data_IF_419052468847
#
_entry.id   IF_419052468847
#
_cell.length_a   1.000
_cell.length_b   1.000
_cell.length_c   1.000
_cell.angle_alpha   90.00
_cell.angle_beta   90.00
_cell.angle_gamma   90.00
#
_symmetry.space_group_name_H-M   'P 1'
#
loop_
_entity.id
_entity.type
_entity.pdbx_description
1 polymer ?
#
# COMPACT_ATOMS: atom_id res chain seq x y z
N UNK A 1 -26.50 18.58 35.96
CA UNK A 1 -26.38 19.62 34.48
C UNK A 1 -25.22 18.94 34.05
N UNK A 2 -24.73 18.11 33.14
CA UNK A 2 -24.21 17.57 32.49
C UNK A 2 -24.34 17.44 31.12
N UNK A 3 -23.13 18.21 30.69
CA UNK A 3 -23.73 18.45 29.13
C UNK A 3 -22.66 17.43 28.87
N UNK A 4 -22.62 16.58 28.19
CA UNK A 4 -21.99 15.62 26.79
C UNK A 4 -22.23 16.18 25.57
N UNK A 5 -21.11 16.75 24.53
CA UNK A 5 -21.13 16.99 23.30
C UNK A 5 -20.87 15.85 22.68
N UNK A 6 -21.61 15.26 22.23
CA UNK A 6 -21.52 14.18 20.90
C UNK A 6 -21.52 14.41 19.70
N UNK A 7 -20.22 15.25 19.69
CA UNK A 7 -20.13 15.47 18.14
C UNK A 7 -19.31 13.99 17.55
N UNK A 8 -21.06 13.80 16.78
CA UNK A 8 -20.61 12.33 15.78
C UNK A 8 -20.24 12.51 14.22
N UNK A 9 -18.85 12.15 14.66
CA UNK A 9 -17.93 11.72 13.51
C UNK A 9 -18.80 10.14 13.17
N UNK A 10 -19.24 10.54 11.68
CA UNK A 10 -19.80 9.07 11.16
C UNK A 10 -18.30 8.74 11.03
N UNK A 11 -17.68 7.84 11.45
CA UNK A 11 -16.52 6.90 11.24
C UNK A 11 -16.91 6.56 9.81
N UNK A 12 -16.57 7.39 8.82
CA UNK A 12 -15.49 6.61 7.94
C UNK A 12 -14.75 5.92 8.08
N UNK A 13 -14.42 5.11 8.20
CA UNK A 13 -12.84 4.54 8.56
C UNK A 13 -11.81 5.08 7.44
N UNK A 14 -11.36 6.42 7.59
CA UNK A 14 -10.27 7.09 7.00
C UNK A 14 -9.19 5.99 6.78
N UNK A 15 -9.11 5.32 6.03
CA UNK A 15 -7.69 4.55 5.70
C UNK A 15 -6.76 5.34 5.17
N UNK A 16 -5.44 5.25 5.37
CA UNK A 16 -4.32 6.15 4.98
C UNK A 16 -3.79 6.03 3.59
N UNK A 17 -3.45 6.60 2.69
CA UNK A 17 -3.09 7.24 1.77
C UNK A 17 -1.54 6.25 1.48
N UNK A 18 -1.29 4.77 0.88
CA UNK A 18 0.14 4.67 0.45
C UNK A 18 0.95 5.16 -0.39
N UNK A 19 1.65 5.72 0.05
CA UNK A 19 2.55 6.36 -1.47
C UNK A 19 3.69 5.73 -1.20
N UNK A 20 4.76 5.74 -2.26
CA UNK A 20 6.22 5.76 -2.16
C UNK A 20 7.32 5.62 -0.91
N UNK A 21 6.25 6.17 0.20
CA UNK A 21 7.02 6.60 1.15
C UNK A 21 6.85 5.35 2.28
N UNK A 22 5.72 4.38 1.79
CA UNK A 22 5.20 3.69 2.44
C UNK A 22 5.99 2.14 2.94
N UNK A 23 6.27 1.79 3.99
CA UNK A 23 7.24 0.72 3.93
C UNK A 23 5.56 -1.12 3.67
N UNK A 24 6.39 -1.73 2.73
CA UNK A 24 5.98 -2.70 2.12
C UNK A 24 6.90 -4.26 2.04
N UNK A 25 6.56 -4.59 3.11
CA UNK A 25 7.60 -6.21 2.83
C UNK A 25 6.56 -7.64 2.63
N UNK A 26 7.44 -8.31 1.50
CA UNK A 26 6.20 -9.47 1.35
C UNK A 26 6.47 -10.79 2.47
N UNK A 27 5.56 -11.35 3.03
CA UNK A 27 5.09 -12.03 4.11
C UNK A 27 6.56 -13.21 4.52
N UNK A 28 7.36 -13.58 3.63
CA UNK A 28 8.86 -14.19 3.50
C UNK A 28 10.00 -13.02 4.32
N UNK A 29 9.84 -11.51 4.59
CA UNK A 29 10.87 -10.90 4.80
C UNK A 29 11.29 -9.98 4.01
N UNK A 30 11.48 -9.85 2.59
CA UNK A 30 12.09 -9.36 1.37
C UNK A 30 11.25 -8.20 1.66
N UNK A 31 11.79 -7.24 0.73
CA UNK A 31 11.67 -5.44 0.71
C UNK A 31 10.88 -5.20 -0.85
N UNK A 32 10.05 -4.71 -0.56
CA UNK A 32 9.31 -3.57 -1.46
C UNK A 32 10.06 -2.66 -1.99
N UNK A 33 10.32 -2.37 -2.99
CA UNK A 33 10.99 -1.16 -3.68
C UNK A 33 9.68 0.03 -3.59
N UNK A 34 10.18 1.08 -3.88
CA UNK A 34 8.98 2.59 -4.03
C UNK A 34 8.64 2.26 -5.35
N UNK A 35 7.73 2.11 -5.44
CA UNK A 35 7.01 2.41 -6.66
C UNK A 35 7.52 3.58 -7.73
N UNK A 36 7.63 3.28 -9.36
CA UNK A 36 8.09 4.37 -9.83
C UNK A 36 7.95 6.00 -9.98
N UNK A 37 9.31 6.68 -9.46
CA UNK A 37 8.46 8.26 -9.56
C UNK A 37 8.12 8.52 -10.84
N UNK A 38 6.68 9.39 -11.28
CA UNK A 38 6.51 9.52 -12.54
C UNK A 38 6.22 11.13 -12.77
N UNK A 39 6.63 12.29 -13.59
CA UNK A 39 6.67 13.38 -13.16
C UNK A 39 5.49 13.55 -13.13
N UNK A 40 3.85 13.27 -13.12
CA UNK A 40 2.80 13.71 -13.34
C UNK A 40 2.12 13.08 -11.81
N UNK A 41 2.86 12.25 -10.99
CA UNK A 41 2.39 11.57 -9.93
C UNK A 41 1.82 12.07 -8.96
N UNK A 42 -0.17 11.81 -8.66
CA UNK A 42 -0.17 12.61 -7.42
C UNK A 42 0.56 12.32 -6.18
N UNK A 43 0.93 13.73 -5.36
CA UNK A 43 1.47 13.36 -4.46
C UNK A 43 1.20 13.25 -3.17
N UNK A 44 1.39 12.94 -1.97
CA UNK A 44 1.17 13.29 -0.72
C UNK A 44 1.94 13.46 -0.20
N UNK A 45 2.45 14.10 0.70
CA UNK A 45 3.23 14.71 2.06
C UNK A 45 4.73 14.49 0.96
N UNK A 46 4.71 15.39 -0.37
CA UNK A 46 5.80 14.97 -1.25
C UNK A 46 6.39 13.48 -1.72
N UNK A 47 5.27 12.31 -1.48
CA UNK A 47 5.35 10.98 -1.83
C UNK A 47 4.49 10.48 -2.98
N UNK A 48 4.96 9.76 -4.09
CA UNK A 48 3.66 9.55 -5.08
C UNK A 48 3.03 8.76 -4.64
N UNK A 49 1.76 9.24 -4.55
CA UNK A 49 0.94 8.14 -4.32
C UNK A 49 0.74 6.55 -5.11
N UNK A 50 0.87 5.94 -4.25
CA UNK A 50 0.58 4.26 -5.09
C UNK A 50 -0.87 4.11 -5.33
N UNK A 51 -1.29 3.15 -6.76
CA UNK A 51 -2.34 2.98 -7.20
C UNK A 51 -2.41 1.99 -7.60
N UNK A 52 -3.59 1.09 -7.53
CA UNK A 52 -3.49 -0.52 -8.03
C UNK A 52 -3.32 -0.60 -9.74
N UNK A 53 -3.12 -0.02 -10.65
CA UNK A 53 -2.18 -0.38 -11.52
C UNK A 53 -0.72 -0.60 -11.52
N UNK A 54 -0.15 -0.30 -10.22
CA UNK A 54 1.13 -0.70 -10.17
C UNK A 54 1.17 -2.08 -10.25
N UNK A 55 2.46 -2.58 -10.00
CA UNK A 55 3.37 -3.74 -9.94
C UNK A 55 4.70 -3.69 -9.30
N UNK A 56 4.94 -3.30 -8.33
CA UNK A 56 5.91 -3.04 -7.54
C UNK A 56 6.75 -4.48 -7.18
N UNK A 57 8.36 -4.26 -7.19
CA UNK A 57 9.12 -4.91 -7.20
C UNK A 57 9.57 -5.64 -6.11
N UNK A 58 9.66 -6.54 -6.00
CA UNK A 58 10.44 -7.43 -4.19
C UNK A 58 12.11 -7.82 -4.48
N UNK A 59 12.54 -7.38 -3.63
CA UNK A 59 13.78 -7.36 -3.34
C UNK A 59 14.19 -8.40 -1.90
N UNK A 60 15.76 -8.88 -1.83
CA UNK A 60 15.48 -9.59 -1.28
C UNK A 60 14.70 -10.55 0.02
N UNK A 61 14.02 -11.39 -0.69
CA UNK A 61 12.89 -12.34 -0.35
C UNK A 61 14.40 -13.50 -0.45
N UNK A 62 14.42 -14.02 1.18
CA UNK A 62 14.87 -14.69 1.03
C UNK A 62 14.40 -16.92 1.38
N UNK A 63 13.37 -16.47 0.59
CA UNK A 63 12.05 -17.60 0.82
C UNK A 63 12.59 -18.99 0.14
N UNK A 64 12.50 -19.89 0.29
CA UNK A 64 12.87 -21.36 -0.29
C UNK A 64 11.89 -22.27 0.22
N UNK A 65 11.77 -23.11 -1.09
CA UNK A 65 11.00 -24.52 -0.51
C UNK A 65 12.01 -25.56 -1.19
N UNK A 66 12.18 -26.81 0.39
CA UNK A 66 12.91 -27.67 0.00
C UNK A 66 14.37 -27.41 -0.39
N UNK A 67 15.06 -26.07 -0.05
CA UNK A 67 16.33 -25.41 -0.25
C UNK A 67 16.65 -24.89 -1.96
N UNK A 68 15.13 -24.80 -2.53
CA UNK A 68 15.04 -23.97 -4.08
C UNK A 68 14.88 -22.93 -4.05
N UNK A 69 15.44 -22.34 -4.01
CA UNK A 69 14.97 -20.31 -4.01
C UNK A 69 13.65 -20.22 -4.45
N UNK A 70 12.50 -19.69 -4.04
CA UNK A 70 11.40 -19.20 -4.48
C UNK A 70 10.58 -17.55 -4.56
N UNK A 71 12.04 -16.68 -4.39
CA UNK A 71 11.41 -15.26 -4.02
C UNK A 71 10.46 -14.85 -4.47
N UNK A 72 9.50 -14.12 -3.69
CA UNK A 72 8.76 -13.10 -4.15
C UNK A 72 9.50 -12.24 -5.20
N UNK A 73 9.12 -11.77 -6.26
CA UNK A 73 9.16 -10.82 -7.32
C UNK A 73 8.40 -9.69 -7.24
N UNK A 74 7.28 -9.46 -7.29
CA UNK A 74 6.36 -8.46 -7.03
C UNK A 74 5.13 -8.64 -6.30
N UNK A 75 4.98 -7.38 -6.19
CA UNK A 75 3.52 -7.25 -5.06
C UNK A 75 2.77 -6.33 -5.95
N UNK A 76 1.58 -6.67 -5.67
CA UNK A 76 0.00 -6.04 -6.43
C UNK A 76 -1.07 -6.27 -5.67
N UNK A 77 -2.13 -5.28 -6.12
CA UNK A 77 -3.36 -4.91 -4.95
C UNK A 77 -4.56 -5.07 -6.27
N UNK A 78 -5.56 -5.69 -4.77
CA UNK A 78 -6.58 -5.62 -6.12
C UNK A 78 -7.76 -3.94 -5.60
N UNK A 79 -7.87 -3.93 -7.12
CA UNK A 79 -9.07 -3.39 -7.33
C UNK A 79 -10.44 -3.00 -6.55
N UNK A 80 -10.89 -1.91 -5.55
CA UNK A 80 -11.85 -2.19 -4.88
C UNK A 80 -12.66 -1.83 -5.55
N UNK A 81 -13.43 -1.93 -6.35
CA UNK A 81 -14.01 -1.22 -7.55
C UNK A 81 -14.62 -0.03 -7.43
N UNK A 82 -15.97 0.34 -7.83
CA UNK A 82 -16.57 1.82 -7.76
C UNK A 82 -16.69 2.51 -6.70
N UNK A 83 -16.33 3.61 -6.38
CA UNK A 83 -16.46 4.75 -5.38
C UNK A 83 -15.09 4.77 -4.63
N UNK A 84 -14.64 4.40 -4.85
CA UNK A 84 -12.60 4.72 -4.15
C UNK A 84 -12.28 6.01 -5.39
N UNK A 85 -11.43 6.84 -4.41
CA UNK A 85 -10.72 7.71 -5.18
C UNK A 85 -10.06 7.55 -6.08
N UNK A 86 -9.66 7.78 -7.50
CA UNK A 86 -8.94 7.37 -8.64
C UNK A 86 -8.06 8.28 -9.07
N UNK A 87 -7.25 7.99 -9.50
CA UNK A 87 -5.39 8.79 -10.42
C UNK A 87 -5.49 8.45 -11.21
N UNK A 88 -5.36 8.82 -12.55
CA UNK A 88 -5.29 8.45 -13.89
C UNK A 88 -6.00 7.02 -14.16
N UNK A 89 -7.33 7.41 -13.68
CA UNK A 89 -8.63 6.00 -13.78
C UNK A 89 -8.10 4.65 -13.05
N UNK A 90 -7.25 4.91 -12.21
CA UNK A 90 -6.79 4.13 -11.37
C UNK A 90 -7.03 4.47 -9.46
N UNK A 91 -7.87 3.01 -9.36
CA UNK A 91 -7.58 3.21 -7.58
C UNK A 91 -6.54 3.79 -6.84
N UNK A 92 -6.67 4.52 -6.03
CA UNK A 92 -5.77 4.68 -4.86
C UNK A 92 -5.40 3.06 -3.65
N UNK A 93 -4.31 3.08 -3.72
CA UNK A 93 -4.43 2.21 -2.54
C UNK A 93 -4.37 2.52 -1.32
N UNK A 94 -5.36 2.38 -0.05
CA UNK A 94 -5.50 2.43 0.67
C UNK A 94 -5.02 1.10 2.09
N UNK A 95 -4.62 2.25 2.76
CA UNK A 95 -3.81 0.63 4.17
C UNK A 95 -5.23 0.04 4.31
N UNK A 96 -4.73 -1.30 4.66
CA UNK A 96 -5.39 -2.84 4.63
C UNK A 96 -6.11 -2.69 3.31
N UNK A 97 -5.95 -2.52 2.02
CA UNK A 97 -6.50 -3.15 1.08
C UNK A 97 -5.97 -4.45 0.91
N UNK A 98 -6.52 -5.37 0.11
CA UNK A 98 -6.41 -6.27 -0.44
C UNK A 98 -4.69 -6.47 -1.52
N UNK A 99 -3.63 -6.53 -1.08
CA UNK A 99 -2.46 -6.74 -1.24
C UNK A 99 -2.00 -8.11 -1.47
N UNK A 100 -1.37 -8.64 -2.86
CA UNK A 100 -0.89 -10.07 -2.65
C UNK A 100 0.46 -9.74 -3.41
N UNK A 101 1.70 -10.86 -2.31
CA UNK A 101 2.57 -10.98 -3.52
C UNK A 101 2.58 -12.32 -4.49
N UNK A 102 3.46 -12.09 -5.32
CA UNK A 102 3.67 -13.24 -6.09
C UNK A 102 5.68 -13.71 -6.45
N UNK A 103 5.63 -14.92 -6.31
CA UNK A 103 6.75 -15.59 -7.34
C UNK A 103 7.24 -14.98 -8.58
N UNK A 104 8.04 -15.71 -9.37
CA UNK A 104 8.99 -15.33 -10.50
C UNK A 104 7.95 -16.37 -11.57
N UNK A 105 6.96 -17.05 -11.15
CA UNK A 105 6.44 -17.85 -12.14
C UNK A 105 5.17 -17.36 -11.13
N UNK A 106 4.56 -16.38 -11.53
CA UNK A 106 3.15 -15.40 -10.46
C UNK A 106 2.43 -16.53 -9.88
N UNK A 107 3.07 -17.46 -9.09
CA UNK A 107 2.25 -18.13 -8.13
C UNK A 107 2.23 -17.16 -6.85
N UNK A 108 1.12 -16.93 -6.32
CA UNK A 108 0.20 -16.16 -5.16
C UNK A 108 1.17 -16.52 -3.84
N UNK A 109 2.12 -15.97 -2.95
CA UNK A 109 2.65 -15.78 -2.04
C UNK A 109 2.43 -15.45 -0.47
N UNK A 110 0.80 -15.30 -0.53
CA UNK A 110 0.30 -14.33 0.48
C UNK A 110 0.38 -12.73 0.61
N UNK A 111 -0.25 -11.86 1.35
CA UNK A 111 -0.49 -10.54 1.47
C UNK A 111 0.58 -10.62 1.74
N UNK A 112 0.83 -9.16 1.45
CA UNK A 112 2.15 -8.30 1.97
C UNK A 112 2.21 -7.53 3.47
N UNK A 113 2.87 -7.27 4.44
CA UNK A 113 2.74 -6.48 5.32
C UNK A 113 3.10 -4.94 5.13
N UNK A 114 2.12 -4.02 5.31
CA UNK A 114 2.23 -2.83 5.29
C UNK A 114 2.32 -1.51 6.55
N UNK A 115 3.60 -0.95 6.22
CA UNK A 115 3.61 0.17 7.28
C UNK A 115 3.18 1.32 6.64
N UNK A 116 2.17 2.20 6.46
CA UNK A 116 2.17 3.52 5.76
C UNK A 116 2.91 4.54 6.01
N UNK A 117 3.23 5.27 5.59
CA UNK A 117 4.28 6.36 5.17
C UNK A 117 4.15 7.51 6.66
N UNK A 118 3.03 7.62 7.32
CA UNK A 118 2.74 8.12 8.10
C UNK A 118 2.21 9.63 7.71
N UNK A 119 1.07 10.20 8.37
CA UNK A 119 0.41 11.49 8.18
C UNK A 119 1.34 12.38 9.16
N UNK A 120 2.43 13.32 8.69
CA UNK A 120 2.48 14.28 9.78
C UNK A 120 1.27 15.14 9.85
N UNK A 121 0.51 15.11 10.49
CA UNK A 121 -0.34 16.05 10.69
C UNK A 121 0.33 17.37 10.11
N UNK A 122 -0.56 17.71 8.82
CA UNK A 122 -0.87 19.47 8.55
C UNK A 122 -0.99 20.59 9.73
N UNK A 123 -0.49 21.02 10.46
CA UNK A 123 -0.47 21.45 12.16
C UNK A 123 -0.67 23.13 11.10
N UNK A 124 -2.06 23.33 11.11
CA UNK A 124 -2.05 25.19 10.53
C UNK A 124 -1.06 25.81 11.49
N UNK A 125 -0.06 26.38 11.47
CA UNK A 125 0.51 27.61 12.28
C UNK A 125 -0.26 29.26 12.07
#
# INVERSE_FOLDING_TARGET
MTYQSSTGRRANAAREVLSSASTVRCPHGGRVLPGPERPHAVRVAGAAVLTVAETLAVSGCPWTVNGVPRPCRTVRWADPGPGGVRVGGAAVVLAGAAGQCYGADLAPQGPPTVVPGGRRGAECR
#
